data_IF_798533807530
#
_entry.id   IF_798533807530
#
_cell.length_a   1.000
_cell.length_b   1.000
_cell.length_c   1.000
_cell.angle_alpha   90.00
_cell.angle_beta   90.00
_cell.angle_gamma   90.00
#
_symmetry.space_group_name_H-M   'P 1'
#
loop_
_entity.id
_entity.type
_entity.pdbx_description
1 polymer ?
#
# COMPACT_ATOMS: atom_id res chain seq x y z
N UNK A 1 5.95 -5.32 17.57
CA UNK A 1 6.38 -5.84 15.98
C UNK A 1 5.19 -5.77 15.10
N UNK A 2 5.13 -5.22 14.32
CA UNK A 2 4.06 -5.00 13.17
C UNK A 2 3.82 -6.39 12.75
N UNK A 3 2.47 -7.05 12.40
CA UNK A 3 2.04 -8.26 12.22
C UNK A 3 2.94 -8.06 10.41
N UNK A 4 3.46 -9.59 9.41
CA UNK A 4 3.55 -9.59 8.73
C UNK A 4 2.58 -9.42 7.29
N UNK A 5 2.70 -8.24 6.82
CA UNK A 5 1.78 -8.14 5.68
C UNK A 5 1.63 -9.25 4.72
N UNK A 6 0.68 -9.43 4.36
CA UNK A 6 0.59 -10.44 3.20
C UNK A 6 0.50 -9.79 1.98
N UNK A 7 1.54 -10.52 1.15
CA UNK A 7 1.84 -9.73 -0.36
C UNK A 7 1.26 -10.50 -1.02
N UNK A 8 -0.13 -9.82 -2.29
CA UNK A 8 -0.91 -10.65 -2.94
C UNK A 8 0.07 -10.55 -3.96
N UNK A 9 -0.38 -11.65 -5.03
CA UNK A 9 0.46 -11.88 -6.40
C UNK A 9 -0.88 -10.90 -7.57
N UNK A 10 -0.57 -10.30 -8.38
CA UNK A 10 -1.39 -9.31 -9.43
C UNK A 10 -2.90 -9.87 -9.65
N UNK A 11 -3.01 -11.29 -10.05
CA UNK A 11 -4.21 -11.65 -10.45
C UNK A 11 -4.94 -11.77 -9.14
N UNK A 12 -4.92 -12.67 -7.67
CA UNK A 12 -5.38 -11.80 -6.81
C UNK A 12 -5.83 -10.92 -6.33
N UNK A 13 -4.91 -9.98 -6.36
CA UNK A 13 -5.02 -8.50 -5.88
C UNK A 13 -6.07 -8.06 -6.58
N UNK A 14 -6.40 -8.19 -8.24
CA UNK A 14 -7.37 -7.70 -8.79
C UNK A 14 -8.94 -8.42 -8.63
N UNK A 15 -8.67 -9.31 -7.90
CA UNK A 15 -9.92 -10.05 -7.98
C UNK A 15 -10.64 -9.51 -6.47
N UNK A 16 -9.58 -9.35 -5.79
CA UNK A 16 -10.13 -8.64 -4.15
C UNK A 16 -10.40 -7.75 -4.63
N UNK A 17 -9.79 -6.60 -5.21
CA UNK A 17 -10.21 -4.96 -6.01
C UNK A 17 -11.98 -5.39 -6.25
N UNK A 18 -12.39 -6.10 -7.37
CA UNK A 18 -13.51 -6.56 -8.19
C UNK A 18 -14.27 -7.25 -6.72
N UNK A 19 -14.41 -7.69 -5.80
CA UNK A 19 -15.06 -8.11 -4.81
C UNK A 19 -15.13 -6.85 -3.45
N UNK A 20 -14.54 -5.81 -3.94
CA UNK A 20 -14.67 -4.56 -2.58
C UNK A 20 -15.46 -3.83 -3.13
N UNK A 21 -16.40 -3.55 -2.04
CA UNK A 21 -17.70 -2.09 -2.23
C UNK A 21 -17.24 -1.06 -1.48
N UNK A 22 -17.48 0.27 -1.80
CA UNK A 22 -17.18 1.40 -1.52
C UNK A 22 -15.38 1.56 -0.92
N UNK A 23 -14.86 1.14 -2.30
CA UNK A 23 -13.59 1.26 -1.96
C UNK A 23 -13.10 2.87 -2.03
N UNK A 24 -11.88 3.59 -1.32
CA UNK A 24 -11.43 4.92 -1.21
C UNK A 24 -10.08 5.03 -1.26
N UNK A 25 -9.36 5.85 -1.69
CA UNK A 25 -8.34 6.10 -2.03
C UNK A 25 -7.65 6.15 -0.69
N UNK A 26 -6.59 5.71 -0.67
CA UNK A 26 -5.46 5.99 0.77
C UNK A 26 -4.20 6.52 0.42
N UNK A 27 -3.65 7.02 1.00
CA UNK A 27 -2.07 7.79 1.31
C UNK A 27 -1.71 7.47 2.34
N UNK A 28 -0.49 6.94 2.40
CA UNK A 28 0.76 6.58 3.68
C UNK A 28 1.89 7.43 2.99
N UNK A 29 2.53 8.10 3.59
CA UNK A 29 3.95 8.99 3.22
C UNK A 29 5.03 7.85 4.51
N UNK A 30 5.62 7.39 3.89
CA UNK A 30 7.03 6.66 5.21
C UNK A 30 8.00 7.20 4.27
N UNK A 31 9.15 6.86 5.51
CA UNK A 31 10.88 7.68 4.84
C UNK A 31 11.43 6.28 4.56
N UNK A 32 12.45 6.02 3.47
CA UNK A 32 13.39 5.32 3.20
C UNK A 32 14.40 6.01 3.78
N UNK A 33 15.32 5.28 4.78
CA UNK A 33 16.53 5.82 5.46
C UNK A 33 17.69 4.70 4.85
N UNK A 34 18.58 5.47 4.48
CA UNK A 34 19.95 4.83 4.64
C UNK A 34 21.32 5.42 4.64
N UNK A 35 22.03 4.77 5.72
CA UNK A 35 23.29 5.38 6.29
C UNK A 35 24.04 5.13 5.35
N UNK A 36 24.69 6.34 4.76
CA UNK A 36 25.83 6.84 3.91
C UNK A 36 27.43 6.87 4.45
N UNK A 37 27.49 6.59 5.33
CA UNK A 37 28.96 6.57 5.87
C UNK A 37 29.23 7.49 6.63
N UNK A 38 28.34 8.54 6.93
CA UNK A 38 28.15 9.72 8.21
C UNK A 38 27.11 10.19 8.56
N UNK A 39 25.96 9.91 7.63
CA UNK A 39 24.76 10.30 8.13
C UNK A 39 23.44 9.33 7.47
N UNK A 40 22.29 9.51 8.72
CA UNK A 40 21.03 8.83 7.69
C UNK A 40 20.70 9.89 6.83
N UNK A 41 20.40 9.23 5.92
CA UNK A 41 19.74 10.13 4.57
C UNK A 41 18.30 9.07 4.24
N UNK A 42 16.91 10.21 4.98
CA UNK A 42 15.63 9.46 4.43
C UNK A 42 15.11 10.09 3.25
N UNK A 43 14.56 9.54 2.23
CA UNK A 43 13.73 10.08 1.48
C UNK A 43 12.26 9.71 1.94
N UNK A 44 11.53 10.38 1.75
CA UNK A 44 10.36 10.68 2.11
C UNK A 44 9.72 9.99 0.21
N UNK A 45 8.69 8.53 0.75
CA UNK A 45 7.86 8.16 -0.48
C UNK A 45 6.31 7.79 0.10
N UNK A 46 5.31 8.08 -1.12
CA UNK A 46 4.24 8.04 -0.50
C UNK A 46 3.81 6.67 -1.32
N UNK A 47 2.95 5.84 -0.56
CA UNK A 47 2.22 4.57 -0.62
C UNK A 47 0.85 4.99 -0.95
N UNK A 48 0.02 4.34 -2.32
CA UNK A 48 -0.82 4.42 -2.37
C UNK A 48 -1.79 3.16 -2.24
N UNK A 49 -2.63 3.43 -1.68
CA UNK A 49 -3.61 1.86 -1.21
C UNK A 49 -5.09 2.46 -1.91
N UNK A 50 -5.90 1.44 -2.14
CA UNK A 50 -7.32 1.27 -2.08
C UNK A 50 -7.68 0.57 -0.93
N UNK A 51 -8.59 1.22 -0.11
CA UNK A 51 -9.35 0.30 0.97
C UNK A 51 -10.79 0.19 0.63
N UNK A 52 -11.21 -1.06 0.24
CA UNK A 52 -12.46 -1.37 0.29
C UNK A 52 -13.02 -2.25 1.34
N UNK A 53 -14.15 -2.29 1.57
CA UNK A 53 -15.04 -3.26 2.35
C UNK A 53 -15.49 -4.52 1.45
N UNK A 54 -15.00 -5.40 2.16
CA UNK A 54 -15.52 -7.06 1.59
C UNK A 54 -17.05 -7.32 2.43
N UNK A 55 -17.92 -8.03 1.30
CA UNK A 55 -19.15 -8.32 1.92
C UNK A 55 -19.10 -9.37 3.49
N UNK A 56 -17.94 -9.65 3.93
CA UNK A 56 -17.70 -10.29 4.91
C UNK A 56 -17.41 -9.00 6.02
N UNK A 57 -18.03 -7.51 5.66
CA UNK A 57 -17.68 -6.94 6.86
C UNK A 57 -16.11 -6.09 6.96
N UNK A 58 -15.31 -7.02 6.77
CA UNK A 58 -13.64 -6.29 6.91
C UNK A 58 -12.98 -5.58 5.74
N UNK A 59 -12.10 -4.69 6.17
CA UNK A 59 -11.74 -3.87 5.32
C UNK A 59 -10.45 -4.15 4.71
N UNK A 60 -9.89 -4.39 3.40
CA UNK A 60 -8.72 -4.68 2.37
C UNK A 60 -7.94 -3.43 2.11
N UNK A 61 -6.78 -3.45 2.73
CA UNK A 61 -5.81 -2.26 2.32
C UNK A 61 -5.19 -3.16 0.70
N UNK A 62 -5.11 -2.62 -0.36
CA UNK A 62 -4.76 -3.10 -1.57
C UNK A 62 -4.12 -1.99 -2.17
N UNK A 63 -2.21 -2.17 -1.85
CA UNK A 63 -1.85 -1.22 -2.81
C UNK A 63 -1.82 -0.85 -4.28
N UNK A 64 -1.70 0.12 -4.49
CA UNK A 64 -1.74 0.74 -6.28
C UNK A 64 -1.17 1.44 -6.74
N UNK A 65 0.30 1.24 -5.64
CA UNK A 65 1.40 1.84 -6.21
C UNK A 65 1.91 1.55 -7.08
N UNK A 66 2.50 2.46 -7.69
CA UNK A 66 3.06 2.39 -9.69
C UNK A 66 4.14 2.78 -9.80
N UNK A 67 5.00 3.09 -10.65
CA UNK A 67 5.91 3.98 -10.85
C UNK A 67 5.34 5.03 -12.07
N UNK A 68 3.68 5.54 -11.92
CA UNK A 68 3.10 6.82 -12.62
C UNK A 68 2.61 7.32 -11.29
N UNK A 69 2.22 6.31 -9.85
CA UNK A 69 1.76 6.96 -8.60
C UNK A 69 2.13 8.12 -7.90
N UNK A 70 3.48 9.11 -8.40
CA UNK A 70 4.14 9.72 -7.78
C UNK A 70 4.50 11.06 -9.00
N UNK A 71 3.26 10.93 -10.19
CA UNK A 71 3.72 11.97 -10.96
C UNK A 71 2.47 13.13 -10.40
#
# INVERSE_FOLDING_TARGET
MAPPTKILGLDTQQRMLQRGENCSLKSLVQNECAFNGNDYVCTPFKRLFEQCMVKDGRVLNIEVTNLNTNR
#
